data_IF_785514671116
#
_entry.id   IF_785514671116
#
_cell.length_a   1.000
_cell.length_b   1.000
_cell.length_c   1.000
_cell.angle_alpha   90.00
_cell.angle_beta   90.00
_cell.angle_gamma   90.00
#
_symmetry.space_group_name_H-M   'P 1'
#
loop_
_entity.id
_entity.type
_entity.pdbx_description
1 polymer ?
#
# COMPACT_ATOMS: atom_id res chain seq x y z
N UNK A 1 -11.08 5.38 -9.61
CA UNK A 1 -9.99 4.64 -9.00
C UNK A 1 -10.91 2.67 -8.70
N UNK A 2 -10.04 1.98 -9.49
CA UNK A 2 -10.94 0.31 -9.73
C UNK A 2 -10.10 -0.27 -8.71
N UNK A 3 -10.15 -0.80 -7.57
CA UNK A 3 -9.81 -2.00 -6.65
C UNK A 3 -10.46 -2.96 -6.34
N UNK A 4 -9.67 -4.03 -6.68
CA UNK A 4 -9.76 -5.32 -6.12
C UNK A 4 -8.81 -6.15 -5.29
N UNK A 5 -9.94 -6.76 -3.95
CA UNK A 5 -9.34 -7.33 -3.21
C UNK A 5 -9.74 -9.16 -3.19
N UNK A 6 -8.85 -9.48 -1.82
CA UNK A 6 -8.79 -10.71 -1.78
C UNK A 6 -8.86 -10.93 -0.22
N UNK A 7 -9.53 -11.27 0.83
CA UNK A 7 -9.25 -11.99 1.61
C UNK A 7 -9.41 -13.34 2.74
N UNK A 8 -8.71 -13.77 3.28
CA UNK A 8 -8.82 -15.02 3.53
C UNK A 8 -8.26 -15.41 5.16
N UNK A 9 -8.90 -16.43 6.10
CA UNK A 9 -8.95 -16.43 7.21
C UNK A 9 -8.66 -18.05 7.53
N UNK A 10 -7.88 -17.96 7.99
CA UNK A 10 -7.97 -19.83 8.15
C UNK A 10 -6.84 -20.06 9.74
N UNK A 11 -7.66 -21.13 10.11
CA UNK A 11 -7.22 -21.96 11.47
C UNK A 11 -5.99 -22.82 10.66
N UNK A 12 -4.88 -22.32 12.15
CA UNK A 12 -4.09 -22.77 11.63
C UNK A 12 -3.23 -23.08 12.93
N UNK A 13 -3.09 -24.42 13.50
CA UNK A 13 -2.78 -24.91 14.87
C UNK A 13 -3.46 -23.79 16.11
N UNK A 14 -2.77 -23.72 17.00
CA UNK A 14 -3.25 -23.30 18.28
C UNK A 14 -3.85 -21.29 17.74
N UNK A 15 -4.08 -20.89 16.58
CA UNK A 15 -4.26 -19.85 16.28
C UNK A 15 -4.65 -19.61 14.84
N UNK A 16 -4.78 -18.49 13.90
CA UNK A 16 -5.24 -18.19 13.16
C UNK A 16 -4.41 -17.06 11.73
N UNK A 17 -4.38 -18.22 10.88
CA UNK A 17 -4.06 -17.23 9.88
C UNK A 17 -4.83 -15.88 9.13
N UNK A 18 -4.30 -14.43 9.06
CA UNK A 18 -5.50 -13.99 8.42
C UNK A 18 -3.99 -12.99 7.38
N UNK A 19 -4.77 -12.91 5.93
CA UNK A 19 -4.93 -12.46 4.91
C UNK A 19 -5.28 -11.30 4.09
N UNK A 20 -4.85 -10.81 3.31
CA UNK A 20 -5.43 -9.26 2.39
C UNK A 20 -4.51 -9.02 1.49
N UNK A 21 -4.76 -9.17 0.11
CA UNK A 21 -4.54 -8.51 -1.03
C UNK A 21 -5.23 -7.79 -2.20
N UNK A 22 -4.36 -6.38 -2.37
CA UNK A 22 -4.83 -5.59 -3.00
C UNK A 22 -4.49 -5.15 -3.95
N UNK A 23 -5.65 -5.67 -5.33
CA UNK A 23 -4.52 -4.31 -6.70
C UNK A 23 -5.55 -3.40 -6.87
N UNK A 24 -4.75 -2.40 -7.08
CA UNK A 24 -5.02 -0.92 -7.34
C UNK A 24 -4.46 -0.22 -8.67
N UNK A 25 -5.67 0.17 -9.44
CA UNK A 25 -5.05 1.14 -10.41
C UNK A 25 -5.46 2.57 -10.25
N UNK A 26 -4.20 3.29 -10.34
CA UNK A 26 -4.04 4.69 -9.74
C UNK A 26 -4.45 5.51 -11.12
N UNK A 27 -5.50 6.28 -11.51
CA UNK A 27 -5.69 7.42 -12.41
C UNK A 27 -4.49 8.36 -12.50
N UNK A 28 -4.10 8.94 -13.59
CA UNK A 28 -3.55 9.96 -13.81
C UNK A 28 -3.90 10.89 -12.92
N UNK A 29 -3.02 11.50 -12.13
CA UNK A 29 -3.46 12.87 -11.14
C UNK A 29 -2.72 14.19 -11.86
N UNK A 30 -3.74 15.42 -12.12
CA UNK A 30 -3.23 16.64 -12.49
C UNK A 30 -1.96 16.90 -11.53
N UNK A 31 -0.71 17.72 -12.45
CA UNK A 31 0.16 18.07 -11.58
C UNK A 31 -0.04 20.09 -11.26
N UNK A 32 -0.79 20.48 -12.22
CA UNK A 32 -1.34 21.84 -11.98
C UNK A 32 -2.88 21.69 -12.24
N UNK A 33 -3.54 22.88 -11.54
CA UNK A 33 -4.44 23.01 -11.73
C UNK A 33 -5.40 23.54 -12.76
N UNK A 34 -5.11 23.93 -13.98
CA UNK A 34 -5.65 23.94 -15.12
C UNK A 34 -5.80 22.36 -15.79
N UNK A 35 -4.88 21.62 -15.66
CA UNK A 35 -4.60 20.18 -15.73
C UNK A 35 -3.93 19.82 -17.31
N UNK A 36 -3.08 20.56 -17.53
CA UNK A 36 -2.32 21.18 -18.63
C UNK A 36 -1.42 20.05 -17.88
N UNK A 37 -0.21 20.07 -16.94
CA UNK A 37 0.45 18.81 -16.90
C UNK A 37 -0.45 17.50 -15.83
N UNK A 38 0.31 16.32 -16.53
CA UNK A 38 -0.62 14.61 -15.49
C UNK A 38 0.48 14.15 -15.73
N UNK A 39 0.57 13.05 -14.50
CA UNK A 39 1.11 12.40 -14.11
C UNK A 39 0.83 11.03 -15.26
N UNK A 40 1.52 9.86 -15.29
CA UNK A 40 0.82 8.52 -15.73
C UNK A 40 0.33 7.51 -14.51
N UNK A 41 -0.67 6.90 -15.41
CA UNK A 41 -1.70 6.34 -13.94
C UNK A 41 -1.01 4.55 -13.93
N UNK A 42 -0.88 4.24 -12.81
CA UNK A 42 -0.27 3.16 -12.41
C UNK A 42 -0.59 1.96 -11.38
N UNK A 43 -0.45 0.84 -11.31
CA UNK A 43 -0.89 -0.28 -10.78
C UNK A 43 -0.12 0.09 -9.45
N UNK A 44 -0.55 -0.40 -8.46
CA UNK A 44 -0.41 -0.80 -7.13
C UNK A 44 -0.84 -2.07 -6.46
N UNK A 45 0.11 -3.18 -6.16
CA UNK A 45 -0.30 -4.08 -4.89
C UNK A 45 0.13 -3.84 -3.43
N UNK A 46 -0.92 -4.42 -2.39
CA UNK A 46 -0.66 -3.54 -1.40
C UNK A 46 -1.35 -5.18 -0.77
N UNK A 47 -0.32 -5.85 0.23
CA UNK A 47 -0.98 -6.78 0.77
C UNK A 47 -0.09 -6.81 2.30
N UNK A 48 -1.15 -7.59 3.32
CA UNK A 48 -1.15 -7.66 4.73
C UNK A 48 -1.36 -9.54 4.92
N UNK A 49 -0.54 -9.96 5.84
CA UNK A 49 -0.86 -11.23 6.36
C UNK A 49 -0.42 -10.85 8.10
N UNK A 50 -0.78 -11.41 8.72
CA UNK A 50 -0.92 -11.84 10.27
C UNK A 50 -1.17 -13.38 10.64
N UNK A 51 -0.32 -14.05 11.62
CA UNK A 51 -0.85 -15.18 12.55
C UNK A 51 -1.17 -14.60 13.50
N UNK A 52 -2.40 -15.09 14.64
CA UNK A 52 -2.50 -14.71 15.78
C UNK A 52 -2.58 -15.61 16.62
N UNK A 53 -1.65 -15.79 17.28
CA UNK A 53 -1.82 -17.28 18.77
C UNK A 53 -2.72 -16.91 20.03
N UNK A 54 -2.91 -17.99 20.03
CA UNK A 54 -3.32 -17.81 21.37
C UNK A 54 -3.50 -17.62 22.93
N UNK A 55 -1.34 -17.47 22.92
CA UNK A 55 -1.24 -16.84 23.68
C UNK A 55 -0.97 -15.05 23.88
N UNK A 56 -1.78 -14.74 22.72
CA UNK A 56 -1.66 -13.02 22.98
C UNK A 56 -0.40 -12.85 21.66
N UNK A 57 -0.03 -13.36 21.45
CA UNK A 57 1.39 -13.17 20.53
C UNK A 57 0.73 -12.94 18.89
N UNK A 58 0.99 -12.13 18.05
CA UNK A 58 0.46 -11.81 16.60
C UNK A 58 1.90 -11.35 15.86
N UNK A 59 2.19 -12.21 14.88
CA UNK A 59 3.03 -11.92 13.70
C UNK A 59 2.58 -11.40 12.55
N UNK A 60 3.07 -10.81 12.04
CA UNK A 60 2.52 -9.73 11.12
C UNK A 60 3.51 -9.09 9.97
N UNK A 61 2.88 -9.13 8.44
CA UNK A 61 3.77 -8.84 7.74
C UNK A 61 2.92 -7.61 6.57
N UNK A 62 3.63 -6.81 6.08
CA UNK A 62 2.85 -5.98 5.13
C UNK A 62 3.35 -5.45 4.03
N UNK A 63 3.39 -5.62 2.81
CA UNK A 63 4.12 -5.23 1.85
C UNK A 63 3.31 -4.31 0.97
N UNK A 64 3.99 -3.60 -0.10
CA UNK A 64 3.52 -2.55 -0.93
C UNK A 64 4.32 -2.51 -2.15
N UNK A 65 3.75 -2.82 -3.37
CA UNK A 65 4.94 -3.10 -4.69
C UNK A 65 3.72 -2.16 -5.57
N UNK A 66 4.57 -1.53 -6.09
CA UNK A 66 4.05 -0.75 -7.85
C UNK A 66 5.01 -1.64 -8.84
N UNK A 67 4.27 -1.89 -9.61
CA UNK A 67 4.67 -3.32 -10.11
C UNK A 67 5.40 -2.14 -11.63
N UNK A 68 6.66 -2.22 -12.72
CA UNK A 68 7.17 -1.89 -13.34
C UNK A 68 8.27 -1.01 -12.90
N UNK A 69 8.59 -0.06 -14.27
CA UNK A 69 9.72 1.04 -13.56
C UNK A 69 9.40 2.20 -13.04
N UNK A 70 7.85 2.31 -12.34
CA UNK A 70 7.41 3.31 -12.46
C UNK A 70 6.98 3.65 -10.76
N UNK A 71 7.37 2.82 -10.40
CA UNK A 71 8.48 3.16 -8.86
C UNK A 71 9.70 4.07 -9.53
N UNK A 72 9.32 5.23 -9.09
CA UNK A 72 9.35 5.96 -7.87
C UNK A 72 9.38 7.45 -8.24
N UNK A 73 8.86 8.06 -8.66
CA UNK A 73 9.00 9.28 -8.81
C UNK A 73 7.88 10.17 -7.66
N UNK A 74 8.37 10.88 -6.43
CA UNK A 74 7.80 11.72 -5.92
C UNK A 74 7.68 13.50 -6.66
N UNK A 75 6.47 13.49 -7.64
CA UNK A 75 6.61 14.90 -8.35
C UNK A 75 5.88 16.36 -7.60
N UNK A 76 7.20 16.94 -7.22
CA UNK A 76 6.73 18.46 -7.25
C UNK A 76 7.05 19.23 -7.99
N UNK A 77 6.13 20.26 -7.76
CA UNK A 77 5.46 21.40 -8.98
C UNK A 77 6.21 22.47 -8.08
N UNK A 78 7.12 23.19 -8.56
CA UNK A 78 7.73 24.17 -8.50
C UNK A 78 7.36 25.04 -8.89
N UNK A 79 6.61 25.40 -10.04
CA UNK A 79 5.99 26.26 -10.75
C UNK A 79 5.05 26.77 -10.74
N UNK A 80 4.14 27.75 -11.79
CA UNK A 80 2.67 28.64 -11.29
C UNK A 80 1.92 27.01 -11.41
N UNK A 81 0.72 27.13 -10.64
CA UNK A 81 -0.63 26.32 -10.53
C UNK A 81 -1.24 26.38 -11.49
N UNK A 82 -1.12 27.13 -12.64
CA UNK A 82 -1.63 27.11 -13.75
C UNK A 82 -0.91 26.83 -14.78
N UNK A 83 0.30 27.44 -14.83
CA UNK A 83 0.91 27.28 -16.35
C UNK A 83 2.60 26.92 -16.15
N UNK A 84 2.53 25.97 -15.35
CA UNK A 84 4.27 25.40 -14.93
C UNK A 84 4.04 24.65 -16.28
N UNK A 85 5.48 24.72 -16.73
CA UNK A 85 5.84 23.30 -17.73
C UNK A 85 6.68 22.65 -17.41
N UNK A 86 7.25 21.41 -18.11
CA UNK A 86 7.41 20.01 -17.98
C UNK A 86 8.74 20.45 -17.23
N UNK A 87 10.09 21.90 -17.23
CA UNK A 87 11.11 21.89 -16.92
C UNK A 87 10.74 22.36 -14.89
N UNK A 88 9.44 23.06 -14.70
CA UNK A 88 9.28 23.12 -13.57
C UNK A 88 9.12 21.75 -12.01
N UNK A 89 9.12 20.96 -13.60
CA UNK A 89 8.29 19.63 -12.32
C UNK A 89 9.35 18.64 -12.01
N UNK A 90 9.97 18.34 -10.92
CA UNK A 90 10.65 17.72 -9.97
C UNK A 90 10.49 16.51 -10.03
N UNK A 91 11.12 15.19 -10.16
CA UNK A 91 11.02 13.65 -9.41
C UNK A 91 12.16 13.19 -8.81
N UNK A 92 11.56 12.44 -8.03
CA UNK A 92 12.42 11.88 -6.85
C UNK A 92 12.46 10.47 -6.47
N UNK A 93 13.31 9.66 -6.57
CA UNK A 93 13.21 8.54 -6.09
C UNK A 93 12.33 7.53 -4.95
N UNK A 94 11.79 7.25 -5.14
CA UNK A 94 11.11 6.55 -3.68
C UNK A 94 11.05 5.11 -4.07
N UNK A 95 10.99 4.05 -2.87
CA UNK A 95 11.34 2.39 -2.87
C UNK A 95 10.43 2.12 -3.94
N UNK A 96 10.83 0.99 -4.56
CA UNK A 96 10.06 0.15 -5.28
C UNK A 96 8.49 -1.24 -4.70
N UNK A 97 9.25 -1.42 -3.76
CA UNK A 97 8.95 -2.18 -2.62
C UNK A 97 9.03 -1.75 -1.03
N UNK A 98 7.82 -1.69 -0.90
CA UNK A 98 8.07 -1.36 0.98
C UNK A 98 7.38 -2.61 1.62
N UNK A 99 8.35 -3.08 2.76
CA UNK A 99 8.02 -4.30 3.39
C UNK A 99 7.82 -4.30 4.74
N UNK A 100 7.08 -4.01 5.70
CA UNK A 100 7.34 -3.99 7.16
C UNK A 100 6.45 -5.33 7.46
N UNK A 101 7.51 -5.69 8.79
CA UNK A 101 7.20 -6.74 9.68
C UNK A 101 7.23 -6.83 10.77
N UNK A 102 6.77 -7.27 11.52
CA UNK A 102 6.45 -6.95 13.10
C UNK A 102 6.15 -8.09 14.16
N UNK A 103 5.93 -7.87 15.32
CA UNK A 103 5.12 -9.08 16.37
C UNK A 103 4.86 -7.78 17.18
N UNK A 104 3.65 -8.37 18.13
CA UNK A 104 2.83 -7.39 19.01
C UNK A 104 2.45 -8.30 19.68
N UNK A 105 2.22 -8.28 21.31
CA UNK A 105 1.88 -8.78 21.99
C UNK A 105 0.66 -8.06 22.83
N UNK A 106 -0.51 -9.05 22.65
CA UNK A 106 -1.92 -8.45 23.56
C UNK A 106 -2.88 -9.40 24.61
N UNK A 107 -2.91 -8.93 25.72
CA UNK A 107 -3.61 -10.00 26.45
C UNK A 107 -4.12 -10.66 25.54
N UNK A 108 -4.38 -11.96 25.42
CA UNK A 108 -6.03 -12.82 25.24
C UNK A 108 -7.23 -12.24 26.24
N UNK A 109 -7.88 -11.10 25.63
CA UNK A 109 -9.06 -11.14 26.27
C UNK A 109 -9.82 -12.13 26.15
N UNK A 110 -10.20 -13.37 26.71
CA UNK A 110 -10.42 -14.43 26.99
C UNK A 110 -12.21 -14.50 25.99
N UNK A 111 -12.36 -14.32 24.88
CA UNK A 111 -13.67 -14.08 24.12
C UNK A 111 -13.68 -15.91 23.76
N UNK A 112 -15.05 -16.34 24.49
CA UNK A 112 -14.87 -17.16 24.54
C UNK A 112 -14.82 -18.66 22.78
N UNK A 113 -14.49 -19.20 23.09
CA UNK A 113 -14.65 -20.14 21.79
C UNK A 113 -16.25 -20.66 21.46
N UNK A 114 -16.69 -20.89 20.23
CA UNK A 114 -18.02 -21.41 20.13
C UNK A 114 -17.75 -22.87 20.61
#
# INVERSE_FOLDING_TARGET
MVSRHSQNIQVLGPGRLTGAAYLSYIGAKPLTEDGGLRSSPYPRVSSRIAYIHESGWTTYGQATWYPGARTSKSIFNFGSSVSATAADIFTSPQPCLSLLAGLTYGLATGAPRP
#
